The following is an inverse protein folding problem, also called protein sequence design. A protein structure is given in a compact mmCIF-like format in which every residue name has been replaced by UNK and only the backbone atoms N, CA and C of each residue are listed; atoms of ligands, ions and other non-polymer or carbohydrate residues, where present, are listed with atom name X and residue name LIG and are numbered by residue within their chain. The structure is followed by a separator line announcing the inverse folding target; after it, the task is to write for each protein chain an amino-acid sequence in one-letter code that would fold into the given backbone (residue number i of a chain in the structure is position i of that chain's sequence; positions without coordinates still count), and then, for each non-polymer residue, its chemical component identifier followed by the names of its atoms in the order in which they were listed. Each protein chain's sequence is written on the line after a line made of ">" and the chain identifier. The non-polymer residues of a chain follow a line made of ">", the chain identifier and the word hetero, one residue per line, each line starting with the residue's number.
data_IF_280722718091
#
_entry.id   IF_280722718091
#
_cell.length_a   1.000
_cell.length_b   1.000
_cell.length_c   1.000
_cell.angle_alpha   90.00
_cell.angle_beta   90.00
_cell.angle_gamma   90.00
#
_symmetry.space_group_name_H-M   'P 1'
#
loop_
_entity.id
_entity.type
_entity.pdbx_description
1 polymer ?
#
# COMPACT_ATOMS: atom_id res chain seq x y z
N UNK A 1 1.79 -6.94 -15.76
CA UNK A 1 0.38 -5.89 -14.98
C UNK A 1 0.78 -5.25 -14.14
N UNK A 2 0.41 -3.92 -14.23
CA UNK A 2 0.79 -2.98 -13.07
C UNK A 2 0.02 -3.59 -11.84
N UNK A 3 0.85 -3.34 -10.56
CA UNK A 3 0.41 -3.57 -9.55
C UNK A 3 -1.06 -2.60 -8.90
N UNK A 4 -1.64 -2.35 -8.60
CA UNK A 4 -2.59 -1.43 -8.11
C UNK A 4 -3.15 -1.72 -6.28
N UNK A 5 -2.71 -0.53 -5.79
CA UNK A 5 -3.25 -0.98 -4.32
C UNK A 5 -3.87 0.79 -4.12
N UNK A 6 -4.61 0.23 -3.17
CA UNK A 6 -6.09 1.46 -2.93
C UNK A 6 -5.97 1.50 -1.55
N UNK A 7 -6.10 2.11 -0.75
CA UNK A 7 -6.16 2.20 1.00
C UNK A 7 -7.31 2.10 1.27
N UNK A 8 -8.29 2.02 0.76
CA UNK A 8 -9.36 1.42 0.83
C UNK A 8 -9.79 0.34 1.25
N UNK A 9 -9.28 -0.42 0.10
CA UNK A 9 -9.28 -2.06 -0.30
C UNK A 9 -8.74 -2.63 1.07
N UNK A 10 -7.75 -1.78 2.00
CA UNK A 10 -7.32 -2.51 3.44
C UNK A 10 -7.46 -2.33 3.94
N UNK A 11 -8.93 -1.27 4.56
CA UNK A 11 -9.80 -0.74 5.17
C UNK A 11 -9.25 0.72 5.84
N UNK A 12 -8.63 1.05 5.55
CA UNK A 12 -8.16 2.67 5.31
C UNK A 12 -9.33 3.89 4.85
N UNK A 13 -9.84 5.30 5.78
CA UNK A 13 -10.50 5.85 5.29
C UNK A 13 -10.11 7.06 3.97
N UNK A 14 -8.34 6.73 4.12
CA UNK A 14 -8.06 7.59 2.66
C UNK A 14 -8.40 7.29 1.27
N UNK A 15 -7.93 8.01 0.30
CA UNK A 15 -8.90 7.79 -0.85
C UNK A 15 -7.25 7.50 -1.68
N UNK A 16 -6.11 7.73 -1.47
CA UNK A 16 -4.76 7.04 -1.83
C UNK A 16 -4.94 6.05 -2.48
N UNK A 17 -4.11 6.19 -3.66
CA UNK A 17 -4.13 4.85 -4.91
C UNK A 17 -2.57 4.94 -4.90
N UNK A 18 -2.02 3.57 -4.95
CA UNK A 18 -0.97 3.66 -5.47
C UNK A 18 -0.57 2.10 -6.76
N UNK A 19 0.13 2.57 -7.82
CA UNK A 19 0.37 1.92 -8.96
C UNK A 19 2.27 1.77 -9.55
N UNK A 20 2.29 0.60 -9.44
CA UNK A 20 3.66 0.09 -9.68
C UNK A 20 3.97 -1.04 -10.50
N UNK A 21 5.14 -1.18 -11.20
CA UNK A 21 5.49 -2.50 -11.98
C UNK A 21 5.35 -4.08 -11.17
N UNK A 22 6.09 -3.10 -9.74
CA UNK A 22 6.44 -4.83 -8.83
C UNK A 22 5.86 -4.06 -7.41
N UNK A 23 5.74 -5.21 -6.87
CA UNK A 23 4.72 -5.28 -5.45
C UNK A 23 6.21 -4.76 -4.64
N UNK A 24 7.40 -4.43 -4.77
CA UNK A 24 8.51 -3.85 -4.09
C UNK A 24 8.45 -2.51 -4.43
N UNK A 25 8.43 -1.95 -5.35
CA UNK A 25 8.29 -0.53 -5.22
C UNK A 25 6.96 0.04 -4.91
N UNK A 26 5.54 -0.84 -4.98
CA UNK A 26 4.57 -0.34 -4.83
C UNK A 26 4.59 0.19 -3.12
N UNK A 27 5.28 -1.21 -2.57
CA UNK A 27 5.29 -1.28 -0.73
C UNK A 27 6.20 0.20 -0.89
N UNK A 28 7.44 0.75 -0.97
CA UNK A 28 7.80 1.64 -0.98
C UNK A 28 6.74 2.81 -1.34
N UNK A 29 5.73 3.14 -1.97
CA UNK A 29 5.17 3.88 -1.98
C UNK A 29 3.93 3.94 -0.82
N UNK A 30 3.83 2.69 -0.47
CA UNK A 30 2.80 2.56 0.19
C UNK A 30 2.92 3.27 2.02
N UNK A 31 4.76 3.09 2.10
CA UNK A 31 5.01 3.10 3.24
C UNK A 31 5.51 4.35 3.12
N UNK A 32 6.01 4.69 2.51
CA UNK A 32 6.24 6.93 2.52
C UNK A 32 4.83 7.47 2.50
N UNK A 33 3.71 6.70 1.91
CA UNK A 33 2.10 7.40 2.20
C UNK A 33 1.98 7.31 3.52
N UNK A 34 2.18 5.88 3.93
CA UNK A 34 2.22 5.75 5.73
C UNK A 34 2.57 7.09 6.54
N UNK A 35 4.20 6.73 5.90
CA UNK A 35 4.93 7.38 6.88
C UNK A 35 4.58 9.63 6.81
N UNK A 36 3.95 9.97 5.59
CA UNK A 36 3.74 11.02 5.43
C UNK A 36 2.25 11.14 6.25
N UNK A 37 1.13 10.73 5.78
CA UNK A 37 -0.13 11.29 5.73
C UNK A 37 -1.21 10.64 7.22
N UNK A 38 -0.19 9.39 7.64
CA UNK A 38 -0.82 8.46 8.53
C UNK A 38 0.44 8.64 10.45
N UNK A 39 1.19 9.50 9.92
CA UNK A 39 2.27 9.46 10.92
C UNK A 39 3.22 8.09 11.04
N UNK A 40 2.85 7.06 10.29
CA UNK A 40 2.78 5.84 10.55
C UNK A 40 4.60 5.56 10.91
N UNK A 41 5.33 5.08 11.78
CA UNK A 41 6.79 5.14 11.84
C UNK A 41 7.63 3.92 11.43
N UNK A 42 6.36 2.95 11.22
CA UNK A 42 6.91 1.37 10.52
C UNK A 42 5.93 0.69 10.40
N UNK A 43 5.80 0.41 9.21
CA UNK A 43 5.15 -0.50 8.42
C UNK A 43 5.62 -2.14 8.93
N UNK A 44 4.55 -2.55 9.90
CA UNK A 44 4.79 -4.16 10.59
C UNK A 44 4.44 -5.18 9.32
N UNK A 45 5.06 -6.40 9.38
CA UNK A 45 5.03 -7.41 8.74
C UNK A 45 3.74 -7.86 8.41
N UNK A 46 2.80 -8.09 9.32
CA UNK A 46 1.24 -8.41 9.71
C UNK A 46 0.38 -7.32 8.32
N UNK A 47 0.76 -5.79 8.55
CA UNK A 47 0.30 -4.78 7.41
C UNK A 47 1.12 -5.19 5.91
N UNK A 48 2.39 -5.43 5.97
CA UNK A 48 2.97 -6.16 4.26
C UNK A 48 2.01 -7.09 4.08
N UNK A 49 1.75 -8.23 4.67
CA UNK A 49 0.90 -9.36 4.35
C UNK A 49 -0.21 -8.89 3.74
N UNK A 50 -1.22 -8.17 4.65
CA UNK A 50 -2.36 -7.91 4.38
C UNK A 50 -2.55 -7.11 3.32
N UNK A 51 -1.83 -5.94 3.32
CA UNK A 51 -1.15 -5.23 1.53
C UNK A 51 -1.55 -5.78 0.48
N UNK A 52 -0.49 -6.69 0.47
CA UNK A 52 0.08 -7.86 -0.58
C UNK A 52 -1.23 -8.52 -1.05
N UNK A 53 -1.95 -9.17 0.00
CA UNK A 53 -3.15 -9.98 -0.23
C UNK A 53 -4.52 -9.02 -1.02
N UNK A 54 -4.74 -7.42 -1.26
CA UNK A 54 -5.35 -6.96 -1.48
C UNK A 54 -4.96 -5.61 -2.83
N UNK A 55 -3.35 -6.08 -3.11
CA UNK A 55 -3.09 -5.64 -4.27
C UNK A 55 -3.56 -6.68 -5.50
N UNK A 56 -4.02 -5.29 -6.38
CA UNK A 56 -4.86 -5.77 -7.91
C UNK A 56 -3.61 -5.94 -8.57
N UNK A 57 -4.42 -6.44 -9.71
CA UNK A 57 -3.12 -6.32 -10.94
C UNK A 57 -4.50 -5.41 -12.45
N UNK A 58 -3.64 -5.09 -13.23
CA UNK A 58 -4.43 -4.41 -13.86
C UNK A 58 -3.82 -3.73 -15.13
#
# INVERSE_FOLDING_TARGET
>A
MAKIFNCKDFGGTCNWKGRAETVEDLLKKITKHGAIKHNMKEMTNDMKVKIISVIREQ
#
